data_IF_848026065029
#
_entry.id   IF_848026065029
#
_cell.length_a   1.000
_cell.length_b   1.000
_cell.length_c   1.000
_cell.angle_alpha   90.00
_cell.angle_beta   90.00
_cell.angle_gamma   90.00
#
_symmetry.space_group_name_H-M   'P 1'
#
loop_
_entity.id
_entity.type
_entity.pdbx_description
1 polymer ?
#
# COMPACT_ATOMS: atom_id res chain seq x y z
N UNK A 1 -27.75 -46.44 -50.20
CA UNK A 1 -27.30 -44.83 -49.59
C UNK A 1 -27.15 -44.71 -48.83
N UNK A 2 -25.75 -44.33 -48.38
CA UNK A 2 -25.00 -44.29 -47.01
C UNK A 2 -24.68 -42.23 -46.89
N UNK A 3 -25.86 -42.42 -46.18
CA UNK A 3 -25.94 -40.48 -45.47
C UNK A 3 -24.41 -40.12 -45.02
N UNK A 4 -23.32 -39.56 -45.40
CA UNK A 4 -22.21 -39.18 -44.08
C UNK A 4 -22.83 -38.12 -44.13
N UNK A 5 -22.78 -37.66 -42.59
CA UNK A 5 -22.21 -36.72 -41.61
C UNK A 5 -21.70 -36.43 -41.11
N UNK A 6 -21.09 -34.84 -41.92
CA UNK A 6 -19.91 -34.49 -41.38
C UNK A 6 -20.02 -33.88 -39.77
N UNK A 7 -18.94 -34.83 -38.85
CA UNK A 7 -18.89 -34.16 -37.35
C UNK A 7 -18.33 -32.91 -37.87
N UNK A 8 -18.87 -31.76 -37.24
CA UNK A 8 -18.06 -30.35 -37.22
C UNK A 8 -18.01 -30.65 -35.45
N UNK A 9 -16.51 -30.98 -35.63
CA UNK A 9 -15.75 -30.55 -35.02
C UNK A 9 -15.43 -28.78 -33.67
N UNK A 10 -16.21 -28.63 -32.94
CA UNK A 10 -16.90 -27.11 -32.64
C UNK A 10 -15.43 -27.25 -31.70
N UNK A 11 -14.02 -26.76 -32.45
CA UNK A 11 -13.28 -26.54 -31.36
C UNK A 11 -13.13 -24.67 -30.64
N UNK A 12 -13.49 -25.22 -29.30
CA UNK A 12 -13.73 -24.12 -28.15
C UNK A 12 -12.72 -23.79 -27.79
N UNK A 13 -12.26 -22.80 -28.14
CA UNK A 13 -10.98 -22.01 -28.21
C UNK A 13 -11.43 -21.37 -27.07
N UNK A 14 -11.07 -21.91 -26.12
CA UNK A 14 -10.96 -21.14 -24.45
C UNK A 14 -9.22 -20.22 -24.66
N UNK A 15 -10.21 -18.78 -24.79
CA UNK A 15 -8.92 -17.80 -24.68
C UNK A 15 -9.16 -17.67 -23.59
N UNK A 16 -8.60 -18.02 -22.46
CA UNK A 16 -8.14 -17.81 -21.01
C UNK A 16 -7.68 -16.26 -20.94
N UNK A 17 -8.24 -14.94 -20.89
CA UNK A 17 -7.44 -13.90 -20.42
C UNK A 17 -6.92 -14.07 -19.12
N UNK A 18 -5.65 -14.36 -19.36
CA UNK A 18 -4.73 -14.26 -18.48
C UNK A 18 -4.73 -12.51 -18.28
N UNK A 19 -5.35 -12.15 -16.98
CA UNK A 19 -5.59 -11.02 -16.40
C UNK A 19 -3.84 -10.70 -15.69
N UNK A 20 -2.95 -9.95 -16.79
CA UNK A 20 -1.21 -10.24 -16.17
C UNK A 20 -1.68 -8.47 -15.64
N UNK A 21 -1.65 -9.24 -14.55
CA UNK A 21 -1.48 -7.77 -13.50
C UNK A 21 0.00 -7.59 -13.54
N UNK A 22 0.17 -6.14 -13.32
CA UNK A 22 1.64 -5.58 -13.63
C UNK A 22 1.85 -5.19 -12.26
N UNK A 23 3.02 -5.86 -12.36
CA UNK A 23 4.09 -5.37 -11.22
C UNK A 23 3.67 -4.84 -10.25
N UNK A 24 3.36 -4.76 -8.74
CA UNK A 24 3.26 -3.17 -7.67
C UNK A 24 4.33 -3.65 -7.82
N UNK A 25 4.84 -1.96 -7.12
CA UNK A 25 6.26 -1.54 -6.24
C UNK A 25 5.93 -2.47 -5.26
N UNK A 26 6.93 -2.17 -4.35
CA UNK A 26 7.23 -2.93 -2.91
C UNK A 26 7.17 -1.88 -1.49
N UNK A 27 6.40 -2.02 -0.50
CA UNK A 27 6.81 -1.40 0.53
C UNK A 27 7.17 -1.92 1.76
N UNK A 28 8.00 -1.71 2.66
CA UNK A 28 8.22 -2.00 3.51
C UNK A 28 8.93 -1.77 4.54
N UNK A 29 8.16 -1.72 5.92
CA UNK A 29 8.81 -1.09 7.03
C UNK A 29 10.23 -1.07 7.51
N UNK A 30 11.01 -0.39 8.10
CA UNK A 30 12.21 -0.48 8.92
C UNK A 30 11.77 -1.19 10.26
N UNK A 31 12.76 -1.56 10.37
CA UNK A 31 13.01 -2.23 12.08
C UNK A 31 13.82 -2.17 12.42
N UNK A 32 14.22 -2.21 14.05
CA UNK A 32 15.36 -2.05 14.49
C UNK A 32 14.89 -1.06 15.69
N UNK A 33 15.24 -0.31 16.13
CA UNK A 33 15.39 0.68 17.93
C UNK A 33 15.01 2.27 16.96
N UNK A 34 14.35 2.83 17.39
CA UNK A 34 13.60 3.95 17.18
C UNK A 34 12.71 3.73 16.41
N UNK A 35 12.05 2.90 15.85
CA UNK A 35 10.88 2.06 14.54
C UNK A 35 9.78 2.18 15.29
N UNK A 36 8.57 2.52 15.26
CA UNK A 36 6.99 1.65 15.45
C UNK A 36 6.86 0.83 13.68
N UNK A 37 6.85 -0.64 14.00
CA UNK A 37 7.07 -1.23 12.92
C UNK A 37 5.24 -2.12 12.68
N UNK A 38 4.82 -2.27 14.00
CA UNK A 38 4.15 -3.34 14.38
C UNK A 38 2.76 -2.39 15.02
N UNK A 39 1.56 -3.28 15.39
CA UNK A 39 0.36 -2.93 16.18
C UNK A 39 0.82 -2.85 17.36
N UNK A 40 0.44 -1.89 18.05
CA UNK A 40 0.68 -1.64 19.23
C UNK A 40 -0.45 -0.52 20.13
N UNK A 41 0.00 -0.86 21.45
CA UNK A 41 -0.40 -0.07 22.24
C UNK A 41 0.53 1.40 22.70
N UNK A 42 -0.11 2.13 22.48
CA UNK A 42 0.91 3.57 22.49
C UNK A 42 -0.01 4.69 23.59
N UNK A 43 0.98 5.04 24.73
CA UNK A 43 0.28 6.27 25.84
C UNK A 43 0.03 7.79 24.97
N UNK A 44 -1.30 8.27 25.02
CA UNK A 44 -1.71 9.32 24.61
C UNK A 44 -0.93 10.54 24.58
N UNK A 45 -0.68 11.21 23.32
CA UNK A 45 0.09 12.09 23.25
C UNK A 45 1.44 11.67 22.63
N UNK A 46 2.20 10.48 22.25
CA UNK A 46 3.57 10.07 22.17
C UNK A 46 3.78 10.19 20.76
N UNK A 47 4.80 10.42 20.64
CA UNK A 47 5.59 10.62 19.35
C UNK A 47 6.02 9.26 18.86
N UNK A 48 5.77 9.23 17.06
CA UNK A 48 5.71 7.82 16.88
C UNK A 48 6.92 7.80 15.56
N UNK A 49 7.79 7.22 15.75
CA UNK A 49 8.55 7.31 14.48
C UNK A 49 8.23 5.92 13.33
N UNK A 50 7.74 5.97 12.16
CA UNK A 50 7.63 5.07 10.94
C UNK A 50 8.52 5.09 9.97
N UNK A 51 9.13 4.55 9.42
CA UNK A 51 9.93 4.27 8.24
C UNK A 51 9.92 3.48 7.19
N UNK A 52 9.70 3.28 5.81
CA UNK A 52 9.34 3.16 4.90
C UNK A 52 10.51 2.98 4.04
N UNK A 53 11.02 1.67 3.71
CA UNK A 53 11.28 1.57 2.19
C UNK A 53 10.35 1.03 1.36
N UNK A 54 10.21 1.62 -0.06
CA UNK A 54 9.84 1.60 -1.26
C UNK A 54 10.44 1.33 -2.32
N UNK A 55 10.39 0.14 -3.39
CA UNK A 55 11.40 -0.03 -4.47
C UNK A 55 10.11 -0.23 -5.59
N UNK A 56 10.78 0.57 -7.40
CA UNK A 56 9.80 0.25 -8.35
C UNK A 56 9.54 -1.22 -9.22
N UNK A 57 8.79 -1.48 -9.24
CA UNK A 57 8.79 -2.50 -10.07
C UNK A 57 8.91 -1.98 -11.49
N UNK A 58 7.80 -2.33 -12.31
CA UNK A 58 7.82 -1.28 -13.82
C UNK A 58 8.26 0.18 -13.54
N UNK A 59 6.79 0.98 -12.88
CA UNK A 59 6.90 1.58 -13.13
C UNK A 59 7.91 2.91 -12.17
N UNK A 60 8.40 3.93 -12.61
CA UNK A 60 8.89 4.87 -11.37
C UNK A 60 8.05 5.48 -10.42
N UNK A 61 8.43 5.15 -9.09
CA UNK A 61 7.42 5.72 -7.81
C UNK A 61 7.23 7.35 -8.37
N UNK A 62 5.93 7.86 -7.58
CA UNK A 62 5.52 9.11 -7.65
C UNK A 62 5.08 9.96 -6.74
N UNK A 63 4.62 8.78 -5.61
CA UNK A 63 4.01 9.93 -4.61
C UNK A 63 4.32 8.92 -3.49
N UNK A 64 4.26 9.76 -1.90
CA UNK A 64 3.67 8.92 -0.78
C UNK A 64 3.32 9.25 0.53
N UNK A 65 2.11 9.44 0.51
CA UNK A 65 1.22 9.26 1.66
C UNK A 65 1.11 8.49 2.83
N UNK A 66 0.67 9.42 3.96
CA UNK A 66 0.06 8.75 5.13
C UNK A 66 -1.02 9.55 5.77
N UNK A 67 -1.95 8.22 5.72
CA UNK A 67 -2.86 8.86 5.99
C UNK A 67 -3.15 8.41 7.50
N UNK A 68 -4.50 8.34 8.46
CA UNK A 68 -5.33 7.86 9.17
C UNK A 68 -6.26 8.20 9.40
N UNK A 69 -7.31 6.77 9.98
CA UNK A 69 -8.84 6.85 10.43
C UNK A 69 -8.67 6.61 11.48
N UNK A 70 -9.58 7.39 12.44
CA UNK A 70 -9.83 7.02 13.84
C UNK A 70 -11.07 6.37 14.54
N UNK A 71 -10.69 5.72 15.45
CA UNK A 71 -11.82 4.55 16.29
C UNK A 71 -12.91 4.09 14.77
N UNK A 72 -12.31 3.33 14.30
CA UNK A 72 -13.02 2.73 13.01
C UNK A 72 -13.82 3.60 11.90
N UNK A 73 -13.88 4.65 12.09
CA UNK A 73 -14.34 5.43 10.78
C UNK A 73 -13.77 4.84 9.40
N UNK A 74 -14.90 5.08 8.12
CA UNK A 74 -14.52 4.90 7.07
C UNK A 74 -13.99 5.94 6.49
N UNK A 75 -13.42 7.24 6.72
CA UNK A 75 -12.66 7.99 6.45
C UNK A 75 -11.83 7.97 6.59
N UNK A 76 -10.76 8.54 6.34
CA UNK A 76 -9.28 8.90 6.28
C UNK A 76 -8.95 10.33 6.40
N UNK A 77 -7.80 10.96 7.27
CA UNK A 77 -7.40 12.41 6.67
C UNK A 77 -5.83 12.41 6.72
N UNK A 78 -5.48 13.02 5.76
CA UNK A 78 -4.05 12.83 5.07
C UNK A 78 -3.02 13.53 6.41
N UNK A 79 -2.11 12.79 7.09
CA UNK A 79 -1.54 13.62 8.05
C UNK A 79 -0.22 13.82 6.82
N UNK A 80 0.88 13.31 6.30
CA UNK A 80 1.79 14.00 5.38
C UNK A 80 1.58 13.08 3.95
N UNK A 81 1.60 14.21 3.36
CA UNK A 81 2.19 13.84 1.37
C UNK A 81 3.99 14.39 1.26
N UNK A 82 4.33 13.45 0.53
CA UNK A 82 5.45 13.44 -0.24
C UNK A 82 5.03 13.35 -1.69
N UNK A 83 6.11 14.41 -2.36
CA UNK A 83 6.05 13.96 -3.94
C UNK A 83 7.80 13.02 -4.03
N UNK A 84 7.53 12.50 -4.52
CA UNK A 84 9.04 11.37 -4.72
C UNK A 84 9.20 12.22 -6.22
N UNK A 85 10.74 12.71 -5.59
CA UNK A 85 11.85 12.97 -6.62
C UNK A 85 12.40 12.42 -8.31
N UNK A 86 12.65 12.68 -9.03
CA UNK A 86 13.32 11.92 -10.13
C UNK A 86 14.67 11.34 -9.77
N UNK A 87 15.42 11.24 -8.71
CA UNK A 87 16.34 11.06 -8.05
C UNK A 87 16.49 9.82 -6.90
N UNK A 88 15.21 9.78 -6.47
CA UNK A 88 14.69 8.54 -5.73
C UNK A 88 13.33 7.73 -5.96
N UNK A 89 13.26 7.88 -7.46
CA UNK A 89 11.83 7.19 -7.70
C UNK A 89 11.71 5.86 -7.95
N UNK A 90 12.89 5.26 -7.89
CA UNK A 90 13.61 3.67 -8.14
C UNK A 90 13.89 3.18 -6.82
N UNK A 91 13.99 4.03 -5.67
CA UNK A 91 14.06 3.60 -4.37
C UNK A 91 13.80 4.79 -2.99
N UNK A 92 12.78 4.34 -3.03
CA UNK A 92 12.67 5.51 -1.79
C UNK A 92 12.26 5.40 -0.44
N UNK A 93 13.21 6.06 0.24
CA UNK A 93 13.69 5.75 1.95
C UNK A 93 13.06 6.44 2.30
N UNK A 94 11.82 6.95 3.61
CA UNK A 94 11.69 7.99 4.16
C UNK A 94 11.15 7.53 5.90
N UNK A 95 11.39 8.28 6.56
CA UNK A 95 11.21 7.94 7.82
C UNK A 95 10.26 9.19 8.02
N UNK A 96 8.77 8.94 8.83
CA UNK A 96 7.68 10.16 9.07
C UNK A 96 7.49 9.70 10.49
N UNK A 97 7.78 10.71 11.22
CA UNK A 97 7.06 11.14 12.68
C UNK A 97 5.83 11.86 13.09
N UNK A 98 5.06 11.31 13.81
CA UNK A 98 3.91 11.69 14.00
C UNK A 98 3.40 11.20 15.02
N UNK A 99 2.25 12.15 15.74
CA UNK A 99 1.81 12.19 17.22
C UNK A 99 0.59 11.62 17.30
N UNK A 100 0.88 10.32 17.77
CA UNK A 100 -1.03 9.99 18.39
C UNK A 100 -1.68 11.38 19.30
N UNK A 101 -3.63 11.01 19.06
CA UNK A 101 -4.10 12.15 20.11
C UNK A 101 -3.77 11.85 21.13
N UNK A 102 -4.11 13.05 21.81
CA UNK A 102 -4.17 12.89 23.67
C UNK A 102 -5.39 12.41 23.87
N UNK A 103 -6.39 11.54 23.10
CA UNK A 103 -7.32 10.88 23.31
C UNK A 103 -7.42 9.03 23.67
N UNK A 104 -7.64 8.65 24.09
CA UNK A 104 -8.11 7.18 24.46
C UNK A 104 -8.76 6.66 23.10
N UNK A 105 -8.41 5.42 21.98
CA UNK A 105 -9.48 5.28 20.98
C UNK A 105 -8.48 4.31 19.98
N UNK A 106 -8.58 4.35 18.95
CA UNK A 106 -7.87 3.22 18.04
C UNK A 106 -7.93 4.26 16.53
N UNK A 107 -6.35 4.33 16.19
CA UNK A 107 -5.91 5.19 15.50
C UNK A 107 -5.25 4.14 14.08
N UNK A 108 -5.80 4.01 13.36
CA UNK A 108 -5.50 2.99 11.91
C UNK A 108 -4.65 3.98 11.14
N UNK A 109 -3.23 3.71 11.10
CA UNK A 109 -2.27 4.86 9.32
C UNK A 109 -2.31 3.98 8.77
N UNK A 110 -2.70 4.28 7.45
CA UNK A 110 -2.15 4.24 6.18
C UNK A 110 -1.12 4.35 5.37
N UNK A 111 0.06 3.81 4.90
CA UNK A 111 1.50 3.87 4.11
C UNK A 111 1.35 4.08 2.72
N UNK A 112 1.33 4.73 1.96
CA UNK A 112 1.03 4.43 0.35
C UNK A 112 2.04 4.85 -0.38
N UNK A 113 2.30 4.08 -1.26
CA UNK A 113 3.07 4.43 -2.44
C UNK A 113 1.95 4.36 -3.80
N UNK A 114 2.44 6.07 -4.33
CA UNK A 114 1.90 5.37 -5.89
C UNK A 114 2.66 5.99 -6.74
N UNK A 115 2.98 5.40 -7.86
CA UNK A 115 3.52 4.89 -8.69
C UNK A 115 2.85 5.91 -10.01
N UNK A 116 4.26 5.85 -11.24
CA UNK A 116 3.80 6.90 -11.90
C UNK A 116 2.17 6.58 -12.98
N UNK A 117 1.90 5.55 -13.32
CA UNK A 117 0.92 4.95 -13.73
C UNK A 117 -0.37 4.90 -12.84
N UNK A 118 -0.46 5.19 -11.41
CA UNK A 118 -1.81 5.32 -11.00
C UNK A 118 -1.87 4.29 -9.84
N UNK A 119 -1.06 3.32 -9.70
CA UNK A 119 -0.64 1.99 -9.08
C UNK A 119 -0.30 2.34 -7.57
N UNK A 120 -1.33 1.85 -6.73
CA UNK A 120 -1.16 1.97 -5.38
C UNK A 120 -0.98 0.65 -5.00
N UNK A 121 -0.04 0.78 -3.53
CA UNK A 121 0.61 -0.19 -2.67
C UNK A 121 0.58 0.21 -1.52
N UNK A 122 0.09 -0.47 -0.79
CA UNK A 122 -0.73 0.28 1.15
C UNK A 122 -0.07 -0.80 1.87
N UNK A 123 0.53 -0.12 3.39
CA UNK A 123 0.92 -0.95 4.29
C UNK A 123 -0.24 -0.21 5.58
N UNK A 124 -0.69 -1.14 6.79
CA UNK A 124 -0.96 -0.81 7.57
C UNK A 124 -0.83 -0.77 9.33
N UNK A 125 -0.69 0.32 9.88
CA UNK A 125 -0.35 -0.28 11.34
C UNK A 125 -1.85 0.39 12.45
N UNK A 126 -2.00 -0.18 12.94
CA UNK A 126 -2.86 -0.12 14.17
C UNK A 126 -2.26 -0.07 15.71
N UNK A 127 -2.81 1.45 16.01
CA UNK A 127 -2.43 1.73 17.38
C UNK A 127 -3.86 1.72 18.37
N UNK A 128 -3.90 1.10 19.15
CA UNK A 128 -4.57 1.31 20.84
C UNK A 128 -3.78 2.76 21.64
N UNK A 129 -4.41 3.53 21.67
CA UNK A 129 -3.96 5.07 22.52
C UNK A 129 -4.95 4.72 23.90
N UNK A 130 -4.05 4.91 24.84
CA UNK A 130 -4.63 4.55 26.35
C UNK A 130 -3.90 5.84 27.09
#
# INVERSE_FOLDING_TARGET
>A
MKRFIPLLLFLLFCVSCENEQEPEASIEFKTGTGYTYQDATISKGSSITVGIIADKAENNLKAYNVSVSYDGASTTITVQDFTISSDENTHYDKDVTFTVRNQVGTEKYYFTIIDVDGNLVQKMLTFTVE
#
